data_IF_678409272685
#
_entry.id   IF_678409272685
#
_cell.length_a   1.000
_cell.length_b   1.000
_cell.length_c   1.000
_cell.angle_alpha   90.00
_cell.angle_beta   90.00
_cell.angle_gamma   90.00
#
_symmetry.space_group_name_H-M   'P 1'
#
loop_
_entity.id
_entity.type
_entity.pdbx_description
1 polymer ?
#
# COMPACT_ATOMS: atom_id res chain seq x y z
N UNK A 1 -0.82 14.11 7.19
CA UNK A 1 -1.36 13.52 8.39
C UNK A 1 -0.02 12.66 9.10
N UNK A 2 0.24 12.86 10.18
CA UNK A 2 1.51 13.07 11.02
C UNK A 2 1.55 11.50 11.83
N UNK A 3 2.51 10.97 12.49
CA UNK A 3 2.88 9.73 13.16
C UNK A 3 1.64 10.10 14.31
N UNK A 4 1.72 10.83 14.68
CA UNK A 4 0.90 11.14 16.04
C UNK A 4 -0.96 10.70 15.72
N UNK A 5 -1.49 11.02 14.50
CA UNK A 5 -2.23 11.27 13.76
C UNK A 5 -2.94 9.31 13.85
N UNK A 6 -1.73 8.72 12.66
CA UNK A 6 -2.24 7.21 13.22
C UNK A 6 -1.53 6.27 14.03
N UNK A 7 -0.96 6.84 15.24
CA UNK A 7 -0.91 5.98 16.35
C UNK A 7 -2.20 6.51 16.98
N UNK A 8 -2.69 7.45 17.14
CA UNK A 8 -4.12 7.33 18.38
C UNK A 8 -4.74 6.93 17.08
N UNK A 9 -5.55 6.40 15.65
CA UNK A 9 -5.89 5.47 14.96
C UNK A 9 -5.82 4.22 15.45
N UNK A 10 -4.31 3.99 15.11
CA UNK A 10 -4.12 2.45 15.62
C UNK A 10 -4.44 2.05 17.10
N UNK A 11 -4.80 2.84 17.80
CA UNK A 11 -4.60 2.82 19.25
C UNK A 11 -5.71 1.75 20.17
N UNK A 12 -6.65 1.71 19.36
CA UNK A 12 -7.78 0.51 19.62
C UNK A 12 -7.30 -0.57 19.62
N UNK A 13 -7.83 -1.45 20.32
CA UNK A 13 -7.63 -3.03 20.17
C UNK A 13 -7.84 -3.37 19.03
N UNK A 14 -9.07 -3.63 18.24
CA UNK A 14 -9.42 -4.53 17.48
C UNK A 14 -8.60 -3.66 16.06
N UNK A 15 -8.01 -4.50 15.18
CA UNK A 15 -7.97 -3.85 13.50
C UNK A 15 -8.85 -3.07 13.15
N UNK A 16 -8.39 -2.01 12.66
CA UNK A 16 -9.01 -0.65 12.09
C UNK A 16 -9.49 -1.08 10.55
N UNK A 17 -8.72 -1.52 9.78
CA UNK A 17 -9.02 -2.74 8.73
C UNK A 17 -9.38 -4.17 8.84
N UNK A 18 -9.39 -4.55 8.22
CA UNK A 18 -9.34 -5.64 7.91
C UNK A 18 -7.86 -6.40 8.16
N UNK A 19 -8.00 -7.61 8.34
CA UNK A 19 -7.23 -8.57 8.49
C UNK A 19 -6.73 -9.33 7.22
N UNK A 20 -7.79 -9.47 6.03
CA UNK A 20 -7.00 -10.00 5.21
C UNK A 20 -6.39 -9.22 4.20
N UNK A 21 -5.95 -9.74 3.04
CA UNK A 21 -5.19 -8.84 2.16
C UNK A 21 -6.23 -8.21 1.56
N UNK A 22 -5.59 -6.70 0.75
CA UNK A 22 -6.23 -5.91 0.04
C UNK A 22 -7.14 -6.79 -1.34
N UNK A 23 -8.43 -6.41 -1.37
CA UNK A 23 -8.67 -7.13 -2.60
C UNK A 23 -8.31 -6.78 -4.16
N UNK A 24 -7.92 -5.66 -4.39
CA UNK A 24 -6.69 -5.63 -5.38
C UNK A 24 -5.65 -6.20 -5.29
N UNK A 25 -4.86 -5.72 -4.62
CA UNK A 25 -3.63 -6.76 -4.00
C UNK A 25 -3.68 -7.95 -4.34
N UNK A 26 -4.21 -8.89 -3.77
CA UNK A 26 -4.67 -10.42 -3.68
C UNK A 26 -4.64 -10.56 -5.35
N UNK A 27 -6.03 -9.64 -5.93
CA UNK A 27 -6.42 -10.37 -7.64
C UNK A 27 -4.94 -9.89 -8.35
N UNK A 28 -4.18 -9.31 -8.27
CA UNK A 28 -3.42 -8.94 -9.19
C UNK A 28 -2.38 -9.46 -9.24
N UNK A 29 -2.07 -10.13 -7.57
CA UNK A 29 -0.64 -10.15 -6.97
C UNK A 29 -0.12 -11.58 -6.85
N UNK A 30 -1.51 -12.49 -6.70
CA UNK A 30 -0.77 -13.47 -5.58
C UNK A 30 -0.24 -14.17 -6.34
N UNK A 31 -0.63 -14.56 -7.40
CA UNK A 31 -0.20 -15.45 -8.55
C UNK A 31 1.66 -15.29 -8.68
N UNK A 32 2.18 -14.46 -8.17
CA UNK A 32 3.64 -14.05 -8.38
C UNK A 32 3.88 -15.51 -7.19
N UNK A 33 5.54 -16.05 -7.62
CA UNK A 33 6.57 -16.49 -7.34
C UNK A 33 7.09 -15.68 -6.21
N UNK A 34 7.12 -16.41 -5.23
CA UNK A 34 7.58 -15.88 -3.51
C UNK A 34 8.90 -15.26 -3.86
N UNK A 35 9.40 -13.92 -3.28
CA UNK A 35 10.37 -13.52 -3.02
C UNK A 35 10.64 -12.13 -2.21
N UNK A 36 11.04 -11.53 -2.46
CA UNK A 36 11.40 -9.92 -1.14
C UNK A 36 10.35 -8.91 -1.49
N UNK A 37 9.29 -8.60 -0.87
CA UNK A 37 8.27 -6.77 -1.03
C UNK A 37 8.65 -5.90 -0.21
N UNK A 38 8.47 -5.10 0.01
CA UNK A 38 8.48 -3.73 0.82
C UNK A 38 6.50 -3.66 0.40
N UNK A 39 6.00 -3.56 1.46
CA UNK A 39 4.55 -2.73 1.69
C UNK A 39 4.89 -1.21 2.43
N UNK A 40 4.99 -0.36 1.47
CA UNK A 40 4.86 1.28 2.02
C UNK A 40 3.74 1.61 2.50
N UNK A 41 3.73 2.38 3.49
CA UNK A 41 2.60 2.69 4.44
C UNK A 41 1.79 1.40 4.65
N UNK A 42 2.34 0.72 5.22
CA UNK A 42 1.87 -0.86 5.15
C UNK A 42 0.65 -1.01 6.49
N UNK A 43 0.81 -0.50 7.16
CA UNK A 43 0.17 0.29 9.01
C UNK A 43 -0.23 -1.29 9.27
N UNK A 44 -1.03 -1.67 9.85
CA UNK A 44 -1.31 -2.85 10.41
C UNK A 44 -0.86 -4.40 9.57
N UNK A 45 -0.33 -4.21 8.65
CA UNK A 45 0.46 -5.34 7.91
C UNK A 45 -0.30 -6.54 6.98
N UNK A 46 -1.95 -6.45 6.54
CA UNK A 46 -2.50 -6.56 5.76
C UNK A 46 -2.06 -7.62 4.61
N UNK A 47 -1.23 -7.02 4.00
CA UNK A 47 -0.79 -7.43 2.50
C UNK A 47 0.66 -8.09 3.00
N UNK A 48 1.30 -7.66 3.85
CA UNK A 48 2.90 -7.96 4.24
C UNK A 48 2.32 -9.19 4.77
N UNK A 49 1.84 -9.35 6.05
CA UNK A 49 1.37 -10.71 6.41
C UNK A 49 0.97 -11.46 5.26
N UNK A 50 -0.25 -11.47 4.28
CA UNK A 50 -0.56 -12.14 3.56
C UNK A 50 0.56 -12.81 2.19
N UNK A 51 1.15 -12.23 1.86
CA UNK A 51 2.84 -12.33 0.80
C UNK A 51 3.36 -13.37 1.88
N UNK A 52 3.55 -13.08 3.10
CA UNK A 52 4.75 -13.68 3.94
C UNK A 52 3.57 -15.56 4.18
N UNK A 53 2.43 -15.76 4.34
CA UNK A 53 1.98 -16.27 4.28
C UNK A 53 1.92 -17.29 3.23
N UNK A 54 2.12 -16.84 2.30
CA UNK A 54 2.77 -17.51 0.80
C UNK A 54 4.34 -17.29 0.25
N UNK A 55 4.77 -17.51 1.49
CA UNK A 55 6.22 -17.68 1.14
C UNK A 55 7.33 -16.52 0.97
N UNK A 56 6.54 -15.70 0.87
CA UNK A 56 7.33 -13.87 0.88
C UNK A 56 8.02 -13.29 1.97
N UNK A 57 9.15 -12.70 1.79
CA UNK A 57 9.85 -11.84 2.71
C UNK A 57 9.62 -10.28 2.69
N UNK A 58 8.83 -10.18 3.56
CA UNK A 58 7.64 -8.70 3.58
C UNK A 58 8.22 -7.86 4.43
N UNK A 59 8.57 -6.97 4.46
CA UNK A 59 9.22 -5.65 4.87
C UNK A 59 8.16 -4.73 5.05
N UNK A 60 7.11 -4.14 6.06
CA UNK A 60 6.42 -3.52 6.34
C UNK A 60 6.77 -1.93 6.88
N UNK A 61 6.62 -0.93 6.08
CA UNK A 61 7.36 0.30 6.35
C UNK A 61 6.15 1.00 7.09
N UNK A 62 6.10 1.31 7.74
CA UNK A 62 4.73 2.57 8.50
C UNK A 62 5.54 4.07 9.50
N UNK A 63 4.69 4.79 9.18
CA UNK A 63 5.52 5.91 10.38
C UNK A 63 4.46 5.23 11.80
N UNK A 64 3.73 4.80 11.83
CA UNK A 64 3.26 4.44 13.19
C UNK A 64 3.77 2.69 13.78
N UNK A 65 4.60 3.12 14.97
CA UNK A 65 4.70 2.36 16.04
C UNK A 65 3.61 1.53 16.14
N UNK A 66 2.62 1.71 16.73
CA UNK A 66 1.36 1.05 16.61
C UNK A 66 0.65 0.45 15.82
N UNK A 67 0.82 1.00 14.79
CA UNK A 67 0.32 0.07 13.54
C UNK A 67 1.34 -1.08 13.20
N UNK A 68 2.81 -0.56 12.98
CA UNK A 68 3.55 -1.97 12.93
C UNK A 68 3.60 -3.10 14.68
N UNK A 69 3.19 -2.83 15.45
CA UNK A 69 2.88 -3.56 16.71
C UNK A 69 2.01 -4.75 16.35
N UNK A 70 0.59 -3.99 15.73
CA UNK A 70 -0.57 -4.54 15.33
C UNK A 70 0.46 -6.18 13.97
N UNK A 71 0.76 -5.60 12.78
CA UNK A 71 1.56 -5.88 12.13
C UNK A 71 2.35 -7.53 12.61
N UNK A 72 3.30 -7.12 13.61
CA UNK A 72 3.72 -8.43 14.49
C UNK A 72 3.23 -8.98 15.14
N UNK A 73 1.83 -8.52 15.83
CA UNK A 73 0.89 -9.64 15.73
C UNK A 73 -0.21 -10.37 14.88
N UNK A 74 -0.30 -9.60 14.31
CA UNK A 74 -0.63 -10.57 12.91
C UNK A 74 -0.39 -11.76 12.44
N UNK A 75 1.08 -11.06 12.04
CA UNK A 75 1.79 -12.34 11.65
C UNK A 75 2.40 -13.36 12.64
N UNK A 76 2.48 -12.74 14.16
CA UNK A 76 2.32 -14.04 14.83
C UNK A 76 1.04 -14.90 15.71
N UNK A 77 0.30 -14.29 15.04
CA UNK A 77 -1.22 -15.09 14.75
C UNK A 77 -1.02 -15.93 13.67
N UNK A 78 -0.77 -15.25 12.61
CA UNK A 78 -0.71 -16.55 11.29
C UNK A 78 0.95 -17.33 11.54
N UNK A 79 1.77 -17.35 12.49
CA UNK A 79 2.49 -18.15 12.55
C UNK A 79 3.86 -18.00 11.26
N UNK A 80 4.10 -16.65 10.98
CA UNK A 80 5.25 -16.35 9.72
C UNK A 80 6.06 -15.01 10.59
N UNK A 81 6.26 -14.91 11.15
CA UNK A 81 6.65 -13.78 11.86
C UNK A 81 8.65 -13.98 11.59
N UNK A 82 8.46 -15.48 11.36
CA UNK A 82 9.95 -15.05 10.59
C UNK A 82 10.28 -14.65 9.23
N UNK A 83 8.96 -14.04 8.46
CA UNK A 83 9.19 -13.63 6.92
C UNK A 83 8.35 -11.90 7.45
N UNK A 84 7.89 -11.76 7.93
CA UNK A 84 7.16 -10.41 8.31
C UNK A 84 8.32 -9.27 9.13
N UNK A 85 9.22 -8.32 8.51
CA UNK A 85 9.90 -7.11 9.06
C UNK A 85 9.47 -6.16 9.28
N UNK A 86 9.17 -5.31 10.46
CA UNK A 86 8.66 -3.70 10.24
C UNK A 86 9.81 -2.63 10.84
N UNK A 87 9.05 -2.15 10.04
CA UNK A 87 10.39 -0.45 9.70
C UNK A 87 9.27 0.62 9.90
N UNK A 88 10.05 1.14 11.06
CA UNK A 88 9.26 2.71 11.29
C UNK A 88 9.84 3.70 10.97
N UNK A 89 9.34 3.93 9.89
CA UNK A 89 9.80 5.43 8.91
C UNK A 89 8.76 5.94 8.44
N UNK A 90 9.01 7.04 7.68
CA UNK A 90 8.72 7.65 6.97
C UNK A 90 8.57 7.05 5.06
N UNK A 91 7.66 7.24 4.37
CA UNK A 91 7.75 6.63 3.21
C UNK A 91 8.56 7.62 2.22
N UNK A 92 8.99 9.38 2.99
CA UNK A 92 10.14 10.15 2.20
C UNK A 92 11.18 9.76 2.36
N UNK A 93 11.66 9.12 3.48
CA UNK A 93 13.36 9.34 3.51
C UNK A 93 13.48 7.51 4.57
N UNK A 94 12.94 6.27 4.15
CA UNK A 94 12.82 5.07 4.82
C UNK A 94 14.56 4.69 4.43
N UNK A 95 14.94 3.32 4.56
CA UNK A 95 16.11 2.94 4.45
C UNK A 95 15.52 1.58 4.57
N UNK A 96 15.17 0.52 3.62
CA UNK A 96 15.00 -0.81 3.69
C UNK A 96 16.01 -1.91 4.08
N UNK A 97 15.31 -2.27 4.68
CA UNK A 97 16.48 -3.96 5.75
C UNK A 97 16.19 -5.34 4.34
N UNK A 98 15.36 -5.08 3.60
CA UNK A 98 15.47 -6.30 2.69
C UNK A 98 15.55 -5.87 1.04
N UNK A 99 15.82 -4.56 0.88
CA UNK A 99 16.33 -3.95 -0.51
C UNK A 99 17.58 -4.78 -1.12
N UNK A 100 17.67 -4.72 -2.26
CA UNK A 100 16.60 -4.98 -3.56
C UNK A 100 15.58 -6.06 -3.52
N UNK A 101 14.63 -5.45 -3.60
CA UNK A 101 13.14 -6.08 -3.55
C UNK A 101 12.73 -6.50 -4.80
N UNK A 102 11.67 -7.51 -5.54
CA UNK A 102 10.84 -8.46 -6.28
C UNK A 102 9.69 -7.22 -6.31
N UNK A 103 9.32 -6.91 -5.34
CA UNK A 103 7.79 -6.31 -5.30
C UNK A 103 7.76 -4.93 -4.69
N UNK A 104 7.61 -3.74 -4.95
CA UNK A 104 6.68 -2.81 -3.76
C UNK A 104 5.19 -2.67 -4.35
N UNK A 105 4.56 -2.18 -2.81
CA UNK A 105 3.11 -2.39 -3.31
C UNK A 105 3.58 -0.58 -2.61
N UNK A 106 2.03 -0.22 -2.68
CA UNK A 106 1.33 1.29 -1.52
C UNK A 106 -0.41 0.62 -1.57
N UNK A 107 -0.60 0.51 -0.91
CA UNK A 107 -1.94 0.57 -0.51
C UNK A 107 -2.45 1.31 0.09
N UNK A 108 -3.33 2.61 -0.08
CA UNK A 108 -4.16 3.65 0.24
C UNK A 108 -3.41 4.48 1.46
N UNK A 109 -2.04 4.85 0.84
CA UNK A 109 -0.86 6.10 1.53
C UNK A 109 -1.44 7.30 0.95
N UNK A 110 -2.51 8.05 1.19
CA UNK A 110 -3.20 9.37 0.83
C UNK A 110 -2.77 10.16 1.20
N UNK A 111 -1.81 10.80 0.99
CA UNK A 111 -0.62 11.74 1.19
C UNK A 111 -0.80 12.60 -0.52
N UNK A 112 -0.37 14.12 -0.28
CA UNK A 112 -0.27 14.66 -1.34
C UNK A 112 0.74 14.53 -2.55
N UNK A 113 0.12 14.93 -3.80
CA UNK A 113 0.68 14.18 -4.85
C UNK A 113 2.67 14.46 -5.01
N UNK A 114 2.73 15.83 -4.67
CA UNK A 114 4.42 15.61 -4.52
C UNK A 114 5.14 14.62 -3.85
N UNK A 115 4.39 14.75 -2.45
CA UNK A 115 5.35 13.27 -1.28
C UNK A 115 4.93 12.47 -1.79
N UNK A 116 3.33 11.70 -2.47
CA UNK A 116 2.90 10.54 -3.08
C UNK A 116 4.40 10.32 -4.45
N UNK A 117 4.54 11.12 -5.14
CA UNK A 117 5.52 10.80 -6.31
C UNK A 117 6.92 10.24 -5.36
N UNK A 118 7.17 11.51 -4.31
CA UNK A 118 8.52 10.91 -3.56
C UNK A 118 8.74 9.79 -2.75
N UNK A 119 7.82 9.68 -2.63
CA UNK A 119 7.72 7.73 -1.79
C UNK A 119 7.55 6.89 -3.24
N UNK A 120 6.65 7.02 -4.02
CA UNK A 120 6.18 5.87 -4.96
C UNK A 120 8.29 5.55 -5.97
N UNK A 121 9.00 6.98 -5.83
CA UNK A 121 10.42 7.13 -6.80
C UNK A 121 10.88 6.51 -5.57
N UNK A 122 11.12 6.86 -4.25
CA UNK A 122 11.63 5.80 -3.31
C UNK A 122 11.31 4.35 -3.28
N UNK A 123 10.58 3.62 -3.23
CA UNK A 123 9.99 3.24 -3.81
C UNK A 123 10.99 1.90 -4.75
N UNK A 124 10.68 2.61 -5.92
CA UNK A 124 10.91 1.62 -7.12
C UNK A 124 12.18 2.12 -7.26
N UNK A 125 13.15 2.99 -6.87
CA UNK A 125 14.30 2.77 -6.62
C UNK A 125 15.14 1.24 -5.97
N UNK A 126 13.96 0.87 -4.97
CA UNK A 126 14.58 -0.30 -4.19
C UNK A 126 14.25 -1.53 -5.05
N UNK A 127 13.30 -1.63 -5.90
CA UNK A 127 13.07 -2.65 -6.68
C UNK A 127 13.93 -2.71 -7.97
N UNK A 128 14.29 -4.60 -8.00
CA UNK A 128 15.41 -4.71 -8.44
C UNK A 128 14.62 -4.56 -10.27
N UNK A 129 15.24 -4.86 -11.21
CA UNK A 129 15.32 -4.64 -12.90
C UNK A 129 14.03 -5.92 -13.26
N UNK A 130 13.28 -5.52 -13.67
CA UNK A 130 12.24 -6.31 -14.43
C UNK A 130 10.63 -6.71 -12.56
N UNK A 131 11.11 -6.07 -11.77
CA UNK A 131 10.38 -5.86 -10.66
C UNK A 131 9.39 -5.40 -10.64
N UNK A 132 8.56 -5.52 -9.61
CA UNK A 132 6.50 -4.92 -10.01
C UNK A 132 6.62 -3.64 -8.98
N UNK A 133 6.06 -2.63 -9.42
CA UNK A 133 5.44 -1.88 -8.19
C UNK A 133 4.05 -1.79 -8.85
N UNK A 134 3.37 -1.97 -7.37
CA UNK A 134 2.15 -2.09 -7.45
C UNK A 134 1.33 -0.79 -6.73
N UNK A 135 0.08 -0.30 -6.77
CA UNK A 135 -0.54 0.80 -6.14
C UNK A 135 -1.93 0.75 -6.41
N UNK A 136 -2.85 0.85 -5.13
CA UNK A 136 -4.17 0.97 -4.71
C UNK A 136 -4.41 2.54 -3.80
N UNK A 137 -5.23 2.63 -4.43
CA UNK A 137 -5.52 4.34 -3.63
C UNK A 137 -7.58 4.43 -4.25
N UNK A 138 -8.24 5.73 -3.45
CA UNK A 138 -9.16 5.99 -3.70
C UNK A 138 -8.96 7.21 -4.15
N UNK A 139 -9.52 6.42 -5.84
CA UNK A 139 -9.66 7.69 -6.97
C UNK A 139 -10.38 9.21 -6.47
N UNK A 140 -9.96 10.03 -7.27
CA UNK A 140 -10.57 11.74 -7.37
C UNK A 140 -11.82 11.49 -7.92
N UNK A 141 -12.06 10.49 -9.01
CA UNK A 141 -13.66 10.18 -8.86
C UNK A 141 -14.86 9.83 -8.08
N UNK A 142 -14.12 9.19 -6.72
CA UNK A 142 -14.68 8.76 -5.60
C UNK A 142 -15.04 9.78 -5.09
N UNK A 143 -14.71 10.76 -5.44
CA UNK A 143 -15.33 11.99 -4.25
C UNK A 143 -16.74 12.56 -4.85
N UNK A 144 -17.19 11.91 -6.00
CA UNK A 144 -18.36 12.67 -6.41
C UNK A 144 -18.82 11.01 -6.76
N UNK A 145 -18.74 10.27 -7.02
CA UNK A 145 -19.68 8.99 -7.89
C UNK A 145 -19.35 8.03 -6.55
N UNK A 146 -19.30 7.96 -5.49
CA UNK A 146 -18.33 6.53 -4.65
C UNK A 146 -18.57 7.35 -2.98
N UNK A 147 -18.03 6.31 -2.44
CA UNK A 147 -18.25 6.48 -0.96
C UNK A 147 -16.96 5.51 -0.20
N UNK A 148 -16.61 6.65 1.13
CA UNK A 148 -15.47 6.49 1.86
C UNK A 148 -14.32 7.46 1.49
N UNK A 149 -13.40 7.13 2.43
CA UNK A 149 -11.83 7.48 1.64
C UNK A 149 -11.87 9.18 1.81
N UNK A 150 -10.58 9.67 1.91
CA UNK A 150 -10.43 11.04 1.87
C UNK A 150 -11.56 11.76 1.29
N UNK A 151 -11.78 13.29 2.08
CA UNK A 151 -12.54 14.25 1.06
C UNK A 151 -12.40 15.33 0.44
N UNK A 152 -10.65 15.14 0.67
CA UNK A 152 -9.34 16.28 0.15
C UNK A 152 -9.37 15.84 -1.41
N UNK A 153 -9.45 16.54 -2.13
CA UNK A 153 -8.92 16.11 -3.33
C UNK A 153 -7.30 16.39 -3.17
N UNK A 154 -6.94 17.21 -2.86
CA UNK A 154 -5.56 16.58 -2.95
C UNK A 154 -4.56 15.80 -2.37
N UNK A 155 -5.21 14.93 -1.89
CA UNK A 155 -4.56 13.45 -1.94
C UNK A 155 -5.13 12.21 -2.50
N UNK A 156 -6.10 12.57 -3.64
CA UNK A 156 -6.63 11.57 -4.28
C UNK A 156 -6.12 11.28 -5.45
N UNK A 157 -5.30 10.63 -5.82
CA UNK A 157 -4.73 10.72 -7.78
C UNK A 157 -6.21 10.22 -8.88
N UNK A 158 -5.81 10.79 -9.73
CA UNK A 158 -6.13 10.97 -11.05
C UNK A 158 -5.29 10.10 -12.06
N UNK A 159 -6.06 9.24 -12.90
CA UNK A 159 -5.63 8.44 -13.72
C UNK A 159 -4.71 9.14 -14.65
N UNK A 160 -4.75 10.55 -14.28
CA UNK A 160 -4.04 11.20 -15.00
C UNK A 160 -2.78 12.21 -14.31
N UNK A 161 -2.89 11.94 -12.99
CA UNK A 161 -1.84 12.54 -12.18
C UNK A 161 -0.96 11.13 -11.92
N UNK A 162 -1.67 9.97 -11.83
CA UNK A 162 -0.54 8.99 -11.85
C UNK A 162 0.19 8.12 -13.31
N UNK A 163 -0.64 9.10 -14.49
CA UNK A 163 0.09 8.64 -15.35
C UNK A 163 1.71 9.45 -15.29
N UNK A 164 1.28 11.14 -14.74
CA UNK A 164 2.47 12.08 -15.10
C UNK A 164 3.47 11.67 -13.96
N UNK A 165 3.13 11.00 -12.68
CA UNK A 165 4.58 10.74 -11.64
C UNK A 165 4.83 9.21 -11.93
N UNK A 166 4.05 8.12 -12.34
CA UNK A 166 5.03 6.85 -13.08
C UNK A 166 5.81 7.33 -14.22
N UNK A 167 5.04 8.33 -14.92
CA UNK A 167 6.17 8.93 -16.38
C UNK A 167 7.53 9.30 -16.48
N UNK A 168 7.78 9.74 -15.10
CA UNK A 168 8.74 10.32 -14.92
C UNK A 168 9.66 9.36 -14.45
N UNK A 169 9.61 8.29 -13.97
CA UNK A 169 10.60 7.46 -12.84
C UNK A 169 10.73 6.31 -14.06
N UNK A 170 11.86 5.57 -13.96
CA UNK A 170 12.17 4.42 -14.37
C UNK A 170 11.12 3.22 -14.45
N UNK A 171 10.66 3.20 -15.03
CA UNK A 171 8.93 2.04 -14.71
C UNK A 171 8.59 2.04 -16.45
N UNK A 172 8.23 0.34 -16.76
CA UNK A 172 7.65 0.41 -17.94
C UNK A 172 5.58 0.27 -16.98
N UNK A 173 4.76 1.34 -17.70
CA UNK A 173 3.64 1.01 -17.53
C UNK A 173 2.96 0.33 -17.85
N UNK A 174 2.02 -0.56 -16.88
CA UNK A 174 1.26 -2.02 -17.92
C UNK A 174 0.24 -1.82 -17.39
N UNK A 175 -0.36 -1.10 -16.82
CA UNK A 175 -1.79 -0.24 -16.25
C UNK A 175 -1.80 0.81 -15.09
N UNK A 176 -2.61 1.91 -15.43
CA UNK A 176 -3.08 2.95 -14.97
C UNK A 176 -5.16 3.26 -15.20
N UNK A 177 -5.54 2.39 -14.34
CA UNK A 177 -6.75 2.49 -14.15
C UNK A 177 -7.80 2.28 -13.08
N UNK A 178 -8.92 3.22 -13.15
CA UNK A 178 -9.86 2.96 -11.86
C UNK A 178 -10.68 1.98 -11.85
N UNK A 179 -11.42 0.92 -11.02
CA UNK A 179 -11.83 0.24 -10.40
C UNK A 179 -12.82 0.39 -9.46
N UNK A 180 -14.24 -0.50 -9.91
CA UNK A 180 -15.12 -0.56 -8.55
C UNK A 180 -14.86 -1.28 -7.58
N UNK A 181 -15.26 -0.17 -6.43
CA UNK A 181 -14.60 -1.00 -5.23
C UNK A 181 -16.05 -1.07 -4.78
N UNK A 182 -15.81 -1.64 -3.15
CA UNK A 182 -16.98 -1.42 -2.55
C UNK A 182 -16.08 -0.92 -0.44
N UNK A 183 -17.20 -0.46 -0.51
CA UNK A 183 -16.82 0.15 1.57
C UNK A 183 -18.16 -0.21 1.92
N UNK A 184 -17.63 -0.53 3.15
CA UNK A 184 -18.75 -1.21 4.29
C UNK A 184 -19.04 0.34 4.93
N UNK A 185 -20.30 0.73 5.02
CA UNK A 185 -20.83 2.04 5.54
C UNK A 185 -21.69 1.72 6.97
N UNK A 186 -21.87 2.40 7.79
CA UNK A 186 -23.21 2.14 8.86
C UNK A 186 -24.49 1.85 8.12
N UNK A 187 -24.67 2.58 6.48
CA UNK A 187 -25.92 2.28 5.83
C UNK A 187 -25.82 1.04 4.83
N UNK A 188 -24.75 0.18 5.50
CA UNK A 188 -24.09 -1.49 4.12
C UNK A 188 -23.44 -0.68 3.44
N UNK A 189 -23.06 -1.91 2.30
CA UNK A 189 -22.32 -2.03 1.45
C UNK A 189 -22.41 -0.71 0.57
N UNK A 190 -21.65 0.07 -0.15
CA UNK A 190 -21.87 1.13 -0.81
C UNK A 190 -20.47 0.98 -1.96
N UNK A 191 -21.15 1.28 -3.09
CA UNK A 191 -19.70 1.70 -4.41
C UNK A 191 -18.76 2.40 -4.13
N UNK A 192 -17.83 2.18 -4.57
CA UNK A 192 -16.03 3.10 -4.17
C UNK A 192 -15.80 3.28 -5.37
N UNK A 193 -14.95 4.30 -6.01
CA UNK A 193 -14.16 4.21 -6.98
C UNK A 193 -12.48 3.81 -6.53
N UNK A 194 -12.11 2.60 -7.09
CA UNK A 194 -10.40 3.06 -6.73
C UNK A 194 -9.53 2.89 -7.51
N UNK A 195 -8.43 3.72 -7.41
CA UNK A 195 -7.43 3.76 -8.68
C UNK A 195 -6.65 2.58 -8.51
N UNK A 196 -6.46 1.64 -9.61
CA UNK A 196 -4.82 1.20 -9.47
C UNK A 196 -3.75 1.12 -10.25
N UNK A 197 -2.95 0.68 -10.46
CA UNK A 197 -1.38 1.17 -10.74
C UNK A 197 -0.54 -0.33 -10.75
N UNK A 198 -0.26 -0.71 -12.22
CA UNK A 198 0.64 -1.70 -12.31
C UNK A 198 2.41 -1.29 -13.10
N UNK A 199 3.30 -1.38 -12.57
CA UNK A 199 4.27 -1.12 -13.67
C UNK A 199 5.12 -2.24 -13.13
N UNK A 200 6.55 -2.36 -14.12
CA UNK A 200 7.38 -2.77 -14.13
C UNK A 200 9.13 -1.93 -13.85
N UNK A 201 9.57 -2.28 -13.15
CA UNK A 201 11.17 -1.29 -13.38
C UNK A 201 12.35 -1.79 -14.21
N UNK A 202 12.74 -0.49 -14.61
CA UNK A 202 13.18 -0.49 -15.86
C UNK A 202 14.82 -1.01 -15.52
#
# INVERSE_FOLDING_TARGET
>A
MDKAFWDQKYSVDEYIYTTEANRFVKEHLEHLTPGKMIDLAGGEGRNSVFFAEKGWQAENIDLSSVGLAKCERLAAERGVSDRVFTNQASALDFESKLAPVDLGVIAYMQINHEHLKAGIARLVDRIVPGGIFFGVWHALENLKDGFGGPQNPDVLPSVESMKNILGELPLRVEFITNQDGQVQTKQGIKPSITLTALARSL
#
